data_IF_602688513017
#
_entry.id   IF_602688513017
#
_cell.length_a   1.000
_cell.length_b   1.000
_cell.length_c   1.000
_cell.angle_alpha   90.00
_cell.angle_beta   90.00
_cell.angle_gamma   90.00
#
_symmetry.space_group_name_H-M   'P 1'
#
loop_
_entity.id
_entity.type
_entity.pdbx_description
1 polymer ?
#
# COMPACT_ATOMS: atom_id res chain seq x y z
N UNK A 1 -5.63 -17.34 -22.67
CA UNK A 1 -5.83 -16.04 -21.29
C UNK A 1 -7.11 -15.90 -20.89
N UNK A 2 -6.78 -16.93 -19.68
CA UNK A 2 -7.81 -16.74 -18.51
C UNK A 2 -7.92 -15.16 -17.84
N UNK A 3 -9.10 -14.22 -18.58
CA UNK A 3 -9.05 -12.80 -18.21
C UNK A 3 -9.52 -13.08 -16.68
N UNK A 4 -8.57 -12.45 -15.65
CA UNK A 4 -8.80 -12.51 -14.17
C UNK A 4 -10.60 -11.65 -14.25
N UNK A 5 -10.91 -12.26 -13.10
CA UNK A 5 -12.61 -12.16 -13.44
C UNK A 5 -12.69 -10.63 -12.26
N UNK A 6 -13.36 -10.01 -12.72
CA UNK A 6 -13.81 -8.00 -12.85
C UNK A 6 -13.59 -8.23 -11.62
N UNK A 7 -14.26 -8.84 -10.86
CA UNK A 7 -14.74 -8.35 -9.02
C UNK A 7 -12.80 -8.73 -8.86
N UNK A 8 -12.41 -9.67 -8.98
CA UNK A 8 -10.99 -9.92 -8.24
C UNK A 8 -9.76 -8.85 -8.75
N UNK A 9 -9.98 -8.23 -9.67
CA UNK A 9 -8.88 -7.19 -10.31
C UNK A 9 -9.92 -5.57 -9.24
N UNK A 10 -11.20 -5.44 -8.94
CA UNK A 10 -11.42 -4.69 -8.02
C UNK A 10 -11.16 -4.83 -7.06
N UNK A 11 -11.18 -5.86 -6.36
CA UNK A 11 -10.17 -6.34 -4.76
C UNK A 11 -9.09 -5.84 -4.31
N UNK A 12 -8.14 -6.72 -5.66
CA UNK A 12 -6.69 -6.15 -5.68
C UNK A 12 -6.38 -4.36 -5.88
N UNK A 13 -6.81 -3.70 -6.74
CA UNK A 13 -7.28 -2.03 -6.57
C UNK A 13 -7.32 -1.56 -5.42
N UNK A 14 -8.45 -2.04 -4.84
CA UNK A 14 -8.84 -1.53 -3.59
C UNK A 14 -8.07 -1.87 -2.76
N UNK A 15 -7.55 -3.07 -2.32
CA UNK A 15 -6.42 -3.59 -1.53
C UNK A 15 -5.47 -2.46 -1.48
N UNK A 16 -4.70 -2.55 -2.54
CA UNK A 16 -3.25 -1.50 -2.95
C UNK A 16 -3.98 -0.04 -2.78
N UNK A 17 -4.93 0.75 -2.65
CA UNK A 17 -5.24 1.93 -2.57
C UNK A 17 -5.66 2.12 -0.61
N UNK A 18 -6.16 1.05 -0.02
CA UNK A 18 -6.08 0.88 1.58
C UNK A 18 -4.55 1.14 1.82
N UNK A 19 -3.48 0.15 1.41
CA UNK A 19 -1.57 0.39 1.46
C UNK A 19 -1.77 1.60 1.58
N UNK A 20 -1.89 2.53 0.39
CA UNK A 20 -1.34 3.07 0.41
C UNK A 20 -1.87 4.47 0.93
N UNK A 21 -3.29 4.47 1.27
CA UNK A 21 -4.24 5.39 2.21
C UNK A 21 -2.93 5.31 3.35
N UNK A 22 -2.87 4.13 4.29
CA UNK A 22 -2.03 4.21 5.25
C UNK A 22 -0.63 4.79 5.12
N UNK A 23 0.08 4.11 4.07
CA UNK A 23 1.46 4.50 4.17
C UNK A 23 1.35 6.48 4.03
N UNK A 24 0.50 6.82 3.14
CA UNK A 24 0.77 8.81 3.51
C UNK A 24 0.35 8.94 5.09
N UNK A 25 -0.69 8.29 5.58
CA UNK A 25 -0.73 8.93 7.21
C UNK A 25 0.51 8.48 7.57
N UNK A 26 0.76 7.21 7.82
CA UNK A 26 2.72 7.13 8.58
C UNK A 26 3.35 7.81 7.86
N UNK A 27 3.65 8.24 6.91
CA UNK A 27 4.38 8.78 6.51
C UNK A 27 4.61 10.38 6.79
N UNK A 28 3.25 10.78 6.82
CA UNK A 28 2.78 12.33 7.52
C UNK A 28 3.05 12.32 9.02
N UNK A 29 2.73 11.60 9.75
CA UNK A 29 2.94 11.67 11.24
C UNK A 29 4.37 11.45 11.57
N UNK A 30 5.37 10.43 11.00
CA UNK A 30 6.56 10.03 11.13
C UNK A 30 7.42 11.13 10.41
N UNK A 31 6.93 11.36 8.85
CA UNK A 31 8.17 11.38 8.03
C UNK A 31 8.81 9.85 7.24
N UNK A 32 9.17 10.01 6.21
CA UNK A 32 9.42 8.73 5.48
C UNK A 32 10.31 7.70 6.10
N UNK A 33 11.93 8.58 6.55
CA UNK A 33 12.93 7.46 7.40
C UNK A 33 12.35 6.85 8.61
N UNK A 34 11.58 7.80 10.00
CA UNK A 34 11.06 6.79 10.30
C UNK A 34 10.08 5.89 10.65
N UNK A 35 9.13 6.34 9.39
CA UNK A 35 8.00 4.93 8.95
C UNK A 35 9.16 3.51 8.92
N UNK A 36 8.00 2.89 9.49
CA UNK A 36 7.84 1.46 8.85
C UNK A 36 7.34 0.43 8.38
N UNK A 37 6.76 -0.23 7.15
CA UNK A 37 6.35 -1.21 7.12
C UNK A 37 5.49 -2.06 7.48
N UNK A 38 5.68 -2.06 9.06
CA UNK A 38 5.39 -2.92 10.06
C UNK A 38 3.98 -1.51 10.40
N UNK A 39 4.52 -0.22 10.60
CA UNK A 39 3.62 0.61 10.97
C UNK A 39 2.19 0.99 10.09
N UNK A 40 2.67 0.82 8.96
CA UNK A 40 1.61 0.84 7.92
C UNK A 40 0.60 0.06 7.90
N UNK A 41 1.32 -1.55 7.80
CA UNK A 41 0.71 -2.80 7.94
C UNK A 41 -0.26 -2.54 9.04
N UNK A 42 0.11 -2.04 10.24
CA UNK A 42 -0.63 -2.24 11.29
C UNK A 42 -2.30 -0.84 11.57
N UNK A 43 -1.41 0.75 10.57
CA UNK A 43 -2.27 1.44 10.50
C UNK A 43 -3.86 1.04 9.60
N UNK A 44 -2.78 0.07 8.64
CA UNK A 44 -4.10 -0.43 7.29
C UNK A 44 -4.84 -1.43 7.96
N UNK A 45 -4.41 -1.93 8.96
CA UNK A 45 -5.26 -3.17 9.69
C UNK A 45 -5.11 -4.56 8.83
N UNK A 46 -3.83 -4.74 8.50
CA UNK A 46 -3.83 -5.87 7.87
C UNK A 46 -2.37 -6.35 8.48
N UNK A 47 -1.97 -7.86 8.10
CA UNK A 47 -0.59 -8.72 7.94
C UNK A 47 0.05 -7.99 7.26
N UNK A 48 1.43 -7.63 8.17
CA UNK A 48 2.87 -7.27 7.73
C UNK A 48 3.27 -7.97 6.20
N UNK A 49 3.21 -9.09 6.26
CA UNK A 49 3.45 -9.99 4.76
C UNK A 49 2.38 -9.57 3.90
N UNK A 50 1.19 -9.39 3.88
CA UNK A 50 0.07 -8.68 3.11
C UNK A 50 0.63 -7.21 2.18
N UNK A 51 1.65 -6.46 2.89
CA UNK A 51 2.17 -5.44 2.19
C UNK A 51 3.17 -5.97 0.88
N UNK A 52 3.67 -6.73 1.27
CA UNK A 52 4.39 -7.28 0.25
C UNK A 52 3.94 -7.86 -1.32
N UNK A 53 2.78 -8.31 -0.71
CA UNK A 53 2.24 -8.51 -2.21
C UNK A 53 1.94 -7.90 -2.98
N UNK A 54 1.92 -6.33 -2.64
CA UNK A 54 1.71 -5.84 -3.36
C UNK A 54 2.59 -4.34 -3.61
N UNK A 55 4.05 -4.10 -2.41
CA UNK A 55 5.13 -3.14 -2.78
C UNK A 55 6.11 -4.04 -2.28
N UNK A 56 7.18 -4.06 -3.14
CA UNK A 56 8.00 -4.69 -2.29
C UNK A 56 9.34 -4.13 -1.28
N UNK A 57 9.04 -2.55 -1.07
CA UNK A 57 9.69 -2.16 -0.02
C UNK A 57 9.03 -0.23 0.32
N UNK A 58 9.51 0.29 1.29
CA UNK A 58 9.04 1.73 1.53
C UNK A 58 9.23 2.72 0.51
N UNK A 59 10.45 2.66 -0.65
CA UNK A 59 9.98 3.50 -1.42
C UNK A 59 9.37 3.18 -2.83
N UNK A 60 8.87 2.13 -3.07
CA UNK A 60 7.75 1.30 -3.97
C UNK A 60 6.63 2.21 -3.53
N UNK A 61 6.35 2.14 -1.67
CA UNK A 61 4.98 2.92 -1.51
C UNK A 61 4.92 4.18 -1.54
N UNK A 62 6.03 5.53 -1.58
CA UNK A 62 5.95 6.26 -1.85
C UNK A 62 5.77 6.92 -3.36
N UNK A 63 6.26 6.15 -4.00
CA UNK A 63 6.08 5.96 -5.44
C UNK A 63 4.64 5.90 -6.04
N UNK A 64 4.07 4.61 -5.21
CA UNK A 64 2.72 4.47 -5.75
C UNK A 64 1.97 5.39 -4.80
N UNK A 65 2.34 6.40 -3.64
CA UNK A 65 1.38 7.60 -3.53
C UNK A 65 1.66 8.58 -4.39
N UNK A 66 2.73 8.99 -4.97
CA UNK A 66 2.80 10.22 -6.06
C UNK A 66 2.53 9.61 -7.00
N UNK A 67 2.65 8.54 -7.68
CA UNK A 67 1.53 8.05 -8.90
C UNK A 67 -0.06 8.59 -8.91
N UNK A 68 -0.44 8.42 -7.51
CA UNK A 68 -1.98 8.76 -7.34
C UNK A 68 -2.38 10.24 -7.19
N UNK A 69 -1.66 11.10 -7.61
CA UNK A 69 -1.23 12.56 -7.73
C UNK A 69 -1.19 13.24 -9.13
N UNK A 70 -1.22 12.45 -9.95
CA UNK A 70 -1.31 12.61 -11.23
C UNK A 70 -2.94 12.42 -11.67
#
# INVERSE_FOLDING_TARGET
METIDPIQQQLIDARRNQILEAATAVFAERGFHKATIRAIAQHAGIADGTIYNYFKNKTDLLIGILDRLN
#
